data_IF_443903646035
#
_entry.id   IF_443903646035
#
_cell.length_a   1.000
_cell.length_b   1.000
_cell.length_c   1.000
_cell.angle_alpha   90.00
_cell.angle_beta   90.00
_cell.angle_gamma   90.00
#
_symmetry.space_group_name_H-M   'P 1'
#
loop_
_entity.id
_entity.type
_entity.pdbx_description
1 polymer ?
#
# COMPACT_ATOMS: atom_id res chain seq x y z
N UNK A 1 -18.22 3.75 -49.91
CA UNK A 1 -17.84 2.16 -49.15
C UNK A 1 -16.93 3.23 -47.62
N UNK A 2 -17.54 3.79 -47.16
CA UNK A 2 -17.12 4.17 -45.56
C UNK A 2 -16.64 3.45 -45.40
N UNK A 3 -15.15 3.37 -44.42
CA UNK A 3 -15.03 3.20 -42.91
C UNK A 3 -14.72 4.27 -41.86
N UNK A 4 -15.84 4.10 -40.97
CA UNK A 4 -16.42 4.28 -39.67
C UNK A 4 -14.96 3.89 -38.83
N UNK A 5 -13.89 4.45 -38.80
CA UNK A 5 -13.47 4.83 -37.58
C UNK A 5 -14.08 4.70 -35.94
N UNK A 6 -13.94 3.56 -35.66
CA UNK A 6 -14.43 4.07 -34.33
C UNK A 6 -13.78 4.43 -33.39
N UNK A 7 -14.31 5.04 -32.42
CA UNK A 7 -13.19 5.94 -31.25
C UNK A 7 -12.64 4.57 -30.59
N UNK A 8 -11.54 4.78 -30.03
CA UNK A 8 -10.49 4.10 -29.56
C UNK A 8 -11.09 4.59 -28.36
N UNK A 9 -12.20 3.84 -27.45
CA UNK A 9 -12.69 3.87 -25.59
C UNK A 9 -10.67 4.41 -25.08
N UNK A 10 -11.02 5.20 -24.43
CA UNK A 10 -10.21 5.90 -23.64
C UNK A 10 -10.55 4.74 -22.70
N UNK A 11 -9.35 3.75 -22.37
CA UNK A 11 -9.77 2.79 -21.11
C UNK A 11 -9.69 4.04 -19.85
N UNK A 12 -10.72 4.58 -18.77
CA UNK A 12 -10.53 5.56 -17.95
C UNK A 12 -9.79 4.44 -16.89
N UNK A 13 -8.54 4.79 -16.27
CA UNK A 13 -8.01 4.36 -15.23
C UNK A 13 -9.45 4.15 -14.27
N UNK A 14 -9.42 3.08 -13.89
CA UNK A 14 -10.80 2.64 -12.48
C UNK A 14 -10.23 3.63 -11.59
N UNK A 15 -10.82 4.84 -11.25
CA UNK A 15 -10.52 5.55 -9.84
C UNK A 15 -11.28 4.60 -9.24
N UNK A 16 -10.33 3.81 -8.30
CA UNK A 16 -10.47 3.46 -6.91
C UNK A 16 -11.39 3.62 -5.55
N UNK A 17 -12.55 3.72 -5.94
CA UNK A 17 -13.38 4.70 -5.31
C UNK A 17 -13.50 3.90 -3.50
N UNK A 18 -13.16 3.97 -2.97
CA UNK A 18 -12.99 3.16 -1.39
C UNK A 18 -14.76 3.18 -0.98
N UNK A 19 -15.87 3.80 -1.59
CA UNK A 19 -16.75 3.84 -1.17
C UNK A 19 -17.11 2.58 -1.45
N UNK A 20 -17.05 2.52 -2.48
CA UNK A 20 -17.46 1.13 -3.55
C UNK A 20 -16.23 -0.16 -3.59
N UNK A 21 -15.55 -0.27 -1.96
CA UNK A 21 -14.73 -0.95 -2.48
C UNK A 21 -15.15 -2.62 -2.50
N UNK A 22 -16.25 -3.05 -1.99
CA UNK A 22 -16.61 -4.37 -2.06
C UNK A 22 -17.06 -4.74 -3.76
N UNK A 23 -17.32 -3.81 -4.68
CA UNK A 23 -17.49 -3.92 -6.15
C UNK A 23 -16.02 -4.00 -6.62
N UNK A 24 -14.67 -3.83 -5.86
CA UNK A 24 -13.43 -3.94 -6.88
C UNK A 24 -13.38 -5.24 -6.97
N UNK A 25 -12.85 -5.28 -8.29
CA UNK A 25 -12.42 -6.98 -9.04
C UNK A 25 -11.09 -7.02 -8.15
N UNK A 26 -11.30 -8.17 -7.58
CA UNK A 26 -10.74 -9.49 -7.03
C UNK A 26 -9.52 -9.73 -7.94
N UNK A 27 -8.50 -9.18 -8.26
CA UNK A 27 -7.37 -9.92 -8.76
C UNK A 27 -6.49 -10.46 -8.40
N UNK A 28 -7.26 -11.55 -7.05
CA UNK A 28 -6.19 -11.60 -6.02
C UNK A 28 -6.37 -13.06 -5.77
N UNK A 29 -5.20 -13.68 -5.21
CA UNK A 29 -5.18 -15.32 -4.78
C UNK A 29 -5.45 -15.33 -3.32
N UNK A 30 -4.62 -16.37 -2.57
CA UNK A 30 -5.13 -16.98 -0.98
C UNK A 30 -4.41 -16.10 -0.28
N UNK A 31 -3.55 -14.60 -0.28
CA UNK A 31 -2.90 -13.94 0.47
C UNK A 31 -3.13 -12.34 -0.18
N UNK A 32 -4.70 -12.29 0.64
CA UNK A 32 -4.59 -10.50 0.19
C UNK A 32 -4.30 -9.94 1.41
N UNK A 33 -4.06 -8.64 1.61
CA UNK A 33 -4.08 -7.98 2.77
C UNK A 33 -5.25 -6.49 2.69
N UNK A 34 -5.69 -5.52 3.52
CA UNK A 34 -4.86 -6.22 5.19
C UNK A 34 -6.03 -7.27 5.80
N UNK A 35 -5.39 -7.52 7.09
CA UNK A 35 -5.49 -8.26 7.62
C UNK A 35 -6.12 -7.97 9.25
N UNK A 36 -7.11 -8.91 9.95
CA UNK A 36 -6.78 -9.20 11.53
C UNK A 36 -5.83 -9.54 11.96
N UNK A 37 -4.98 -9.16 12.59
CA UNK A 37 -3.69 -9.30 13.57
C UNK A 37 -4.65 -9.92 14.65
N UNK A 38 -4.97 -11.02 14.95
CA UNK A 38 -5.24 -11.61 16.03
C UNK A 38 -4.16 -12.08 16.89
N UNK A 39 -3.76 -11.50 17.67
CA UNK A 39 -2.93 -11.16 18.64
C UNK A 39 -2.19 -12.70 20.00
N UNK A 40 -3.59 -13.51 19.86
CA UNK A 40 -3.80 -15.05 20.01
C UNK A 40 -2.90 -16.26 19.61
N UNK A 41 -3.05 -15.70 18.12
CA UNK A 41 -2.42 -16.63 17.23
C UNK A 41 -1.01 -16.00 16.48
N UNK A 42 -0.77 -15.50 17.09
CA UNK A 42 0.68 -15.11 16.69
C UNK A 42 1.95 -16.36 16.96
N UNK A 43 2.84 -16.18 16.11
CA UNK A 43 3.84 -17.02 16.68
C UNK A 43 4.92 -16.52 16.43
N UNK A 44 5.65 -16.28 17.62
CA UNK A 44 7.08 -15.54 17.75
C UNK A 44 8.00 -15.80 16.71
N UNK A 45 9.00 -15.13 15.96
CA UNK A 45 9.89 -15.03 15.06
C UNK A 45 11.07 -15.74 15.47
N UNK A 46 11.45 -16.71 14.70
CA UNK A 46 12.82 -17.25 15.18
C UNK A 46 14.42 -17.24 14.75
N UNK A 47 13.99 -15.82 14.06
CA UNK A 47 15.15 -15.21 13.73
C UNK A 47 15.39 -13.86 14.73
N UNK A 48 16.10 -12.76 14.26
CA UNK A 48 16.10 -11.95 15.00
C UNK A 48 15.31 -11.11 15.17
N UNK A 49 14.48 -11.05 13.62
CA UNK A 49 13.40 -9.56 12.92
C UNK A 49 14.41 -7.92 12.61
N UNK A 50 15.57 -8.36 12.20
CA UNK A 50 16.45 -7.59 12.13
C UNK A 50 15.75 -6.55 11.49
N UNK A 51 15.38 -5.49 11.24
CA UNK A 51 14.72 -3.81 10.61
C UNK A 51 16.11 -2.98 10.34
N UNK A 52 16.53 -2.08 9.82
CA UNK A 52 17.10 -0.98 9.74
C UNK A 52 16.69 -0.17 8.46
N UNK A 53 16.67 1.18 8.48
CA UNK A 53 15.48 1.76 8.07
C UNK A 53 16.61 2.89 7.52
N UNK A 54 16.76 3.28 6.42
CA UNK A 54 18.13 4.38 6.52
C UNK A 54 17.08 5.22 5.25
N UNK A 55 16.49 6.29 5.24
CA UNK A 55 15.67 6.61 4.61
C UNK A 55 16.70 8.17 4.68
N UNK A 56 16.66 9.28 3.65
CA UNK A 56 16.34 10.54 3.50
C UNK A 56 16.09 11.03 4.33
N UNK A 57 16.59 12.23 5.13
CA UNK A 57 16.05 13.72 5.73
C UNK A 57 14.64 14.47 4.76
N UNK A 58 15.05 14.52 3.58
CA UNK A 58 14.57 15.27 2.31
C UNK A 58 13.88 15.00 1.79
N UNK A 59 12.06 15.25 1.59
CA UNK A 59 11.50 14.54 0.86
C UNK A 59 11.62 15.26 -0.60
N UNK A 60 11.14 14.12 -1.47
CA UNK A 60 11.43 14.57 -2.93
C UNK A 60 10.32 15.67 -3.79
N UNK A 61 8.96 14.64 -2.96
CA UNK A 61 7.82 15.26 -3.57
C UNK A 61 6.84 14.81 -2.46
N UNK A 62 5.08 15.55 -2.39
CA UNK A 62 4.38 15.54 -1.74
C UNK A 62 3.06 15.71 -2.44
N UNK A 63 2.43 14.42 -2.94
CA UNK A 63 0.91 14.14 -3.46
C UNK A 63 -0.18 13.76 -2.97
N UNK A 64 -1.00 14.51 -3.10
CA UNK A 64 -2.30 14.03 -3.20
C UNK A 64 -3.11 13.67 -4.16
N UNK A 65 -2.89 12.34 -4.45
CA UNK A 65 -3.27 11.41 -5.94
C UNK A 65 -4.91 11.70 -5.77
N UNK A 66 -5.70 12.13 -4.83
CA UNK A 66 -7.24 11.38 -4.44
C UNK A 66 -7.51 9.81 -4.13
N UNK A 67 -6.84 9.10 -3.29
CA UNK A 67 -6.87 8.04 -3.07
C UNK A 67 -6.03 8.30 -1.30
N UNK A 68 -4.62 8.72 -1.51
CA UNK A 68 -4.10 9.04 -0.07
C UNK A 68 -3.27 10.34 -0.28
N UNK A 69 -2.34 10.91 1.03
CA UNK A 69 -1.43 11.71 0.79
C UNK A 69 -0.34 10.48 0.53
N UNK A 70 0.51 11.07 -0.58
CA UNK A 70 1.41 9.74 -0.90
C UNK A 70 3.02 10.87 -0.55
N UNK A 71 4.06 10.44 0.07
CA UNK A 71 5.27 11.23 -0.12
C UNK A 71 6.51 10.72 -0.74
N UNK A 72 7.18 10.85 -1.77
CA UNK A 72 7.85 10.48 -2.50
C UNK A 72 9.46 10.65 -1.57
N UNK A 73 10.55 9.50 -1.65
CA UNK A 73 11.56 9.84 -0.83
C UNK A 73 12.54 8.59 -1.55
N UNK A 74 13.53 8.90 -1.05
CA UNK A 74 14.83 7.65 -1.44
C UNK A 74 15.28 7.37 0.05
N UNK A 75 16.08 6.11 -0.12
CA UNK A 75 16.80 5.50 0.70
C UNK A 75 16.72 3.79 0.52
N UNK A 76 17.23 3.06 1.93
CA UNK A 76 17.22 1.64 2.13
C UNK A 76 16.26 1.09 3.18
N UNK A 77 15.75 0.16 2.88
CA UNK A 77 15.57 -0.83 4.42
C UNK A 77 16.50 -2.29 4.14
N UNK A 78 16.93 -2.68 5.37
CA UNK A 78 17.25 -3.59 5.25
C UNK A 78 16.26 -4.63 6.43
N UNK A 79 16.15 -5.63 5.67
CA UNK A 79 14.96 -6.38 6.88
C UNK A 79 15.31 -8.24 6.32
N UNK A 80 15.62 -8.37 8.10
CA UNK A 80 16.13 -10.15 7.86
C UNK A 80 17.57 -10.27 6.83
N UNK A 81 18.65 -9.16 6.68
CA UNK A 81 19.54 -9.62 5.93
C UNK A 81 19.00 -9.32 3.82
N UNK A 82 17.82 -9.10 3.58
CA UNK A 82 17.44 -8.35 2.88
C UNK A 82 17.85 -6.92 2.30
N UNK A 83 18.13 -6.20 1.59
CA UNK A 83 17.60 -4.65 1.06
C UNK A 83 16.96 -4.59 0.03
N UNK A 84 16.04 -3.52 0.35
CA UNK A 84 14.61 -3.07 -0.46
C UNK A 84 15.13 -1.09 -0.86
N UNK A 85 14.82 -1.18 -2.04
CA UNK A 85 14.90 0.06 -2.05
C UNK A 85 13.60 1.48 -1.87
N UNK A 86 13.88 1.93 -0.80
CA UNK A 86 12.53 3.12 -0.88
C UNK A 86 11.95 4.03 -1.97
N UNK A 87 10.86 3.96 -2.31
CA UNK A 87 10.26 4.52 -3.34
C UNK A 87 9.58 5.80 -2.79
N UNK A 88 8.26 5.32 -1.65
CA UNK A 88 7.32 6.08 -0.96
C UNK A 88 6.86 5.74 0.74
N UNK A 89 5.98 6.74 1.02
CA UNK A 89 5.17 6.12 1.82
C UNK A 89 3.88 6.87 2.17
N UNK A 90 2.73 6.41 2.27
CA UNK A 90 1.52 6.98 2.13
C UNK A 90 0.49 6.45 3.30
N UNK A 91 -0.47 7.42 3.23
CA UNK A 91 -1.14 7.16 4.89
C UNK A 91 -2.80 6.36 4.40
N UNK A 92 -2.84 6.14 5.28
CA UNK A 92 -4.84 5.13 5.38
C UNK A 92 -4.88 5.81 6.75
N UNK A 93 -6.50 6.04 6.66
CA UNK A 93 -7.31 6.67 7.69
C UNK A 93 -8.66 6.19 7.73
N UNK A 94 -9.05 5.63 8.59
CA UNK A 94 -8.74 4.46 9.46
C UNK A 94 -7.70 3.78 8.72
N UNK A 95 -6.97 2.57 10.05
CA UNK A 95 -5.83 2.20 9.97
C UNK A 95 -6.96 0.54 8.69
N UNK A 96 -5.85 0.09 7.53
CA UNK A 96 -6.26 -0.77 6.91
C UNK A 96 -6.40 -2.33 7.90
N UNK A 97 -5.05 -2.38 8.35
CA UNK A 97 -5.35 -3.91 9.22
C UNK A 97 -5.65 -3.42 10.83
N UNK A 98 -5.86 -4.36 11.35
CA UNK A 98 -6.73 -4.71 12.66
C UNK A 98 -5.64 -5.10 13.56
N UNK A 99 -5.33 -4.64 15.09
CA UNK A 99 -4.86 -5.08 15.83
C UNK A 99 -6.38 -5.82 17.18
N UNK A 100 -6.48 -7.07 16.93
CA UNK A 100 -7.63 -7.75 17.75
C UNK A 100 -8.28 -7.42 17.40
N UNK A 101 -9.11 -7.15 16.11
CA UNK A 101 -10.31 -6.41 15.50
C UNK A 101 -10.45 -5.20 15.86
N UNK A 102 -9.38 -4.36 16.16
CA UNK A 102 -9.38 -2.92 16.31
C UNK A 102 -9.16 -2.31 15.65
N UNK A 103 -9.52 -1.02 14.52
CA UNK A 103 -8.75 -0.19 13.91
C UNK A 103 -8.09 0.91 14.68
N UNK A 104 -6.92 1.77 14.03
CA UNK A 104 -6.40 2.89 14.83
C UNK A 104 -6.60 4.29 13.82
N UNK A 105 -6.27 5.11 14.49
CA UNK A 105 -6.46 6.24 13.62
C UNK A 105 -6.31 6.39 12.33
N UNK A 106 -4.70 6.05 12.09
CA UNK A 106 -3.77 6.13 10.66
C UNK A 106 -2.80 5.09 10.79
N UNK A 107 -3.02 4.40 9.83
CA UNK A 107 -1.78 3.38 9.39
C UNK A 107 -0.94 4.18 8.15
N UNK A 108 0.58 4.06 8.00
CA UNK A 108 1.70 4.13 7.42
C UNK A 108 1.97 3.11 6.34
N UNK A 109 2.10 3.50 5.06
CA UNK A 109 2.58 2.24 4.12
C UNK A 109 3.58 2.93 3.94
N UNK A 110 5.01 2.09 4.21
CA UNK A 110 6.55 2.30 3.73
C UNK A 110 6.84 1.48 2.45
N UNK A 111 6.67 2.18 1.21
CA UNK A 111 6.59 1.16 0.11
C UNK A 111 8.55 0.68 -0.90
N UNK A 112 9.19 -0.63 -0.51
CA UNK A 112 10.16 -0.32 -0.78
C UNK A 112 10.39 -1.44 -2.30
#
# INVERSE_FOLDING_TARGET
KDASSQPKQHVTTEQLNYQDQDRWELESGDAQSPINIDTSKIVPMQDAGDIQLDYNTTVQDEEDNGHTIQVDDTGTAQINGRTFAFTQFHFHAPSEHTINGKHYPVEVHFVH
#
